data_IF_216003797439
#
_entry.id   IF_216003797439
#
_cell.length_a   1.000
_cell.length_b   1.000
_cell.length_c   1.000
_cell.angle_alpha   90.00
_cell.angle_beta   90.00
_cell.angle_gamma   90.00
#
_symmetry.space_group_name_H-M   'P 1'
#
loop_
_entity.id
_entity.type
_entity.pdbx_description
1 polymer ?
#
# COMPACT_ATOMS: atom_id res chain seq x y z
N UNK A 1 -18.81 1.09 1.99
CA UNK A 1 -17.76 -0.05 2.18
C UNK A 1 -17.12 0.35 3.39
N UNK A 2 -16.82 -0.91 3.88
CA UNK A 2 -15.58 -0.45 4.62
C UNK A 2 -13.94 -0.66 4.35
N UNK A 3 -13.18 0.55 4.97
CA UNK A 3 -11.88 0.97 4.22
C UNK A 3 -11.42 -0.50 5.21
N UNK A 4 -10.17 -1.11 4.47
CA UNK A 4 -9.46 -1.77 4.84
C UNK A 4 -7.94 -1.75 4.14
N UNK A 5 -6.92 -1.74 5.07
CA UNK A 5 -5.72 -1.65 5.20
C UNK A 5 -5.18 -2.95 4.65
N UNK A 6 -4.83 -3.22 3.67
CA UNK A 6 -3.54 -4.68 2.99
C UNK A 6 -2.27 -4.78 3.56
N UNK A 7 -2.07 -5.50 4.08
CA UNK A 7 -0.38 -6.13 4.69
C UNK A 7 0.38 -6.74 3.67
N UNK A 8 0.94 -6.20 3.07
CA UNK A 8 2.27 -6.92 1.81
C UNK A 8 3.47 -7.37 2.82
N UNK A 9 3.60 -7.81 4.07
CA UNK A 9 4.62 -7.85 4.89
C UNK A 9 6.01 -7.12 4.74
N UNK A 10 5.66 -6.12 3.91
CA UNK A 10 7.01 -4.67 4.06
C UNK A 10 6.38 -3.50 4.75
N UNK A 11 5.30 -3.60 4.96
CA UNK A 11 4.29 -2.67 5.06
C UNK A 11 2.47 -2.83 4.63
N UNK A 12 1.59 -1.90 4.72
CA UNK A 12 -0.03 -1.72 4.23
C UNK A 12 0.08 -1.02 3.78
N UNK A 13 -1.21 -1.24 2.73
CA UNK A 13 -1.91 0.01 2.22
C UNK A 13 -2.86 0.05 2.28
N UNK A 14 -3.47 1.17 2.25
CA UNK A 14 -4.55 1.72 2.59
C UNK A 14 -5.27 2.68 1.56
N UNK A 15 -6.34 2.92 1.92
CA UNK A 15 -7.34 3.96 1.21
C UNK A 15 -8.00 4.82 2.32
N UNK A 16 -7.35 5.88 3.08
CA UNK A 16 -7.84 6.50 4.03
C UNK A 16 -9.05 7.70 3.71
N UNK A 17 -9.84 7.84 4.50
CA UNK A 17 -10.68 9.24 4.39
C UNK A 17 -10.01 10.68 4.55
N UNK A 18 -9.75 11.06 4.04
CA UNK A 18 -9.09 12.51 3.91
C UNK A 18 -9.69 13.72 3.62
N UNK A 19 -9.04 14.68 3.52
CA UNK A 19 -9.85 16.07 3.53
C UNK A 19 -9.01 17.15 2.33
N UNK A 20 -9.44 17.13 1.09
CA UNK A 20 -8.64 18.26 0.33
C UNK A 20 -9.72 20.07 0.36
N UNK A 21 -8.08 20.74 0.57
CA UNK A 21 -8.85 22.28 -0.16
C UNK A 21 -8.69 22.87 -0.79
N UNK A 22 -9.91 22.87 -1.91
CA UNK A 22 -9.84 23.11 -3.06
C UNK A 22 -10.49 25.00 -3.01
N UNK A 23 -9.69 25.30 -4.38
CA UNK A 23 -9.65 27.02 -5.10
C UNK A 23 -11.29 27.36 -4.03
N UNK A 24 -10.86 28.32 -3.33
CA UNK A 24 -12.21 29.32 -2.50
C UNK A 24 -12.30 28.99 -1.25
N UNK A 25 -11.41 28.16 -0.80
CA UNK A 25 -11.49 27.69 0.48
C UNK A 25 -12.53 26.54 1.14
N UNK A 26 -13.42 25.55 0.11
CA UNK A 26 -14.24 24.93 0.20
C UNK A 26 -13.10 23.62 0.31
N UNK A 27 -14.08 22.24 1.54
CA UNK A 27 -12.89 21.63 2.00
C UNK A 27 -14.17 20.55 1.20
N UNK A 28 -13.29 19.76 0.33
CA UNK A 28 -14.11 18.43 0.18
C UNK A 28 -13.25 16.82 0.46
N UNK A 29 -14.26 15.62 1.10
CA UNK A 29 -14.03 14.73 1.43
C UNK A 29 -13.39 13.76 -0.22
N UNK A 30 -12.24 13.04 0.37
CA UNK A 30 -11.76 12.12 -0.51
C UNK A 30 -11.17 11.30 -0.05
N UNK A 31 -10.73 10.08 -0.84
CA UNK A 31 -10.51 9.21 -0.29
C UNK A 31 -8.33 9.12 -0.91
N UNK A 32 -7.82 9.02 0.12
CA UNK A 32 -5.96 8.83 0.09
C UNK A 32 -5.82 7.89 0.39
N UNK A 33 -4.79 7.35 -0.96
CA UNK A 33 -4.54 5.67 -1.16
C UNK A 33 -3.10 6.26 -0.36
N UNK A 34 -2.80 5.14 1.21
CA UNK A 34 -1.41 5.69 1.70
C UNK A 34 -0.68 4.49 1.54
N UNK A 35 0.71 4.23 1.36
CA UNK A 35 1.51 3.49 1.76
C UNK A 35 2.13 3.43 3.36
N UNK A 36 2.22 2.82 4.64
CA UNK A 36 2.58 2.83 5.52
C UNK A 36 3.72 1.66 5.69
N UNK A 37 4.81 1.89 5.83
CA UNK A 37 5.79 0.87 5.91
C UNK A 37 6.06 0.49 7.15
N UNK A 38 6.05 -1.04 7.54
CA UNK A 38 6.11 -1.67 8.51
C UNK A 38 7.44 -1.06 9.65
N UNK A 39 7.72 -1.19 10.56
CA UNK A 39 8.76 -0.25 11.74
C UNK A 39 9.51 -1.57 11.55
N UNK A 40 9.80 -2.58 11.98
CA UNK A 40 10.97 -3.49 11.35
C UNK A 40 11.87 -2.97 10.47
N UNK A 41 11.32 -3.26 9.04
CA UNK A 41 12.12 -2.63 7.92
C UNK A 41 12.51 -1.00 7.57
N UNK A 42 11.47 -0.46 8.05
CA UNK A 42 11.82 0.85 8.13
C UNK A 42 13.18 1.15 8.73
N UNK A 43 13.35 0.37 10.53
CA UNK A 43 14.78 0.21 11.37
C UNK A 43 15.90 -0.88 10.45
N UNK A 44 15.63 -1.59 9.86
CA UNK A 44 16.62 -2.35 9.54
C UNK A 44 17.06 -1.59 8.34
N UNK A 45 16.08 -0.84 7.54
CA UNK A 45 16.84 -0.18 6.30
C UNK A 45 17.14 1.34 7.05
N UNK A 46 17.51 1.77 8.04
CA UNK A 46 17.60 3.07 8.37
C UNK A 46 16.93 3.97 7.55
N UNK A 47 15.61 4.16 7.01
CA UNK A 47 14.90 4.58 6.35
C UNK A 47 14.27 5.59 7.14
N UNK A 48 13.96 7.08 6.49
CA UNK A 48 12.86 7.95 6.94
C UNK A 48 11.47 8.30 6.79
N UNK A 49 10.66 8.52 7.37
CA UNK A 49 9.35 8.36 6.77
C UNK A 49 8.51 9.20 7.08
N UNK A 50 7.70 9.85 6.89
CA UNK A 50 6.37 10.72 7.48
C UNK A 50 5.68 9.84 8.44
N UNK A 51 4.91 10.47 9.47
CA UNK A 51 4.30 9.52 10.57
C UNK A 51 2.83 9.58 9.74
N UNK A 52 2.61 9.05 8.76
CA UNK A 52 1.50 8.62 8.24
C UNK A 52 0.82 7.51 9.10
N UNK A 53 -0.68 7.83 9.67
CA UNK A 53 -1.37 6.91 10.42
C UNK A 53 -2.15 5.91 9.82
N UNK A 54 -2.43 4.71 9.51
CA UNK A 54 -3.87 4.17 9.47
C UNK A 54 -4.67 4.82 10.80
N UNK A 55 -6.04 5.16 10.75
CA UNK A 55 -6.70 4.93 12.10
C UNK A 55 -6.79 3.39 12.16
N UNK A 56 -6.46 3.53 14.07
CA UNK A 56 -6.60 2.16 14.70
C UNK A 56 -8.04 1.36 14.52
N UNK A 57 -8.74 1.67 14.32
CA UNK A 57 -10.39 1.09 13.73
C UNK A 57 -10.52 0.45 12.38
N UNK A 58 -9.24 0.75 11.66
CA UNK A 58 -9.22 0.27 9.86
C UNK A 58 -8.72 -1.50 9.89
N UNK A 59 -9.04 -2.20 9.96
CA UNK A 59 -8.81 -3.67 10.11
C UNK A 59 -7.89 -4.03 8.88
N UNK A 60 -6.77 -4.59 9.46
CA UNK A 60 -5.92 -5.27 8.62
C UNK A 60 -6.04 -6.74 8.03
N UNK A 61 -6.09 -6.76 6.88
CA UNK A 61 -6.25 -7.93 5.78
C UNK A 61 -4.84 -8.46 5.40
N UNK A 62 -4.81 -9.61 4.87
CA UNK A 62 -4.29 -9.86 3.78
C UNK A 62 -4.81 -9.77 2.22
N UNK A 63 -2.92 -10.13 1.28
CA UNK A 63 -3.90 -10.12 -0.27
C UNK A 63 -4.57 -11.35 -0.51
N UNK A 64 -6.06 -11.53 -1.00
CA UNK A 64 -6.90 -12.61 -1.42
C UNK A 64 -6.29 -12.92 -2.68
N UNK A 65 -5.55 -13.97 -2.75
CA UNK A 65 -4.99 -14.50 -3.67
C UNK A 65 -5.95 -15.07 -4.39
N UNK A 66 -7.26 -15.55 -3.76
CA UNK A 66 -8.21 -16.33 -4.65
C UNK A 66 -8.89 -15.28 -5.66
N UNK A 67 -9.27 -13.60 -4.83
CA UNK A 67 -9.53 -13.04 -5.66
C UNK A 67 -8.91 -12.06 -7.17
N UNK A 68 -7.67 -12.42 -6.84
CA UNK A 68 -6.62 -11.36 -7.31
C UNK A 68 -6.63 -12.71 -8.67
N UNK A 69 -6.68 -14.11 -7.98
CA UNK A 69 -6.48 -15.17 -9.59
C UNK A 69 -8.21 -15.17 -10.22
N UNK A 70 -9.23 -14.98 -9.97
CA UNK A 70 -10.54 -14.74 -9.83
C UNK A 70 -10.45 -13.68 -11.26
N UNK A 71 -9.98 -12.47 -10.81
CA UNK A 71 -9.83 -11.41 -11.17
C UNK A 71 -8.98 -11.01 -12.48
N UNK A 72 -7.75 -11.83 -12.59
CA UNK A 72 -6.44 -11.71 -13.45
C UNK A 72 -6.76 -13.05 -14.77
N UNK A 73 -7.29 -13.95 -14.31
CA UNK A 73 -7.03 -15.31 -15.56
C UNK A 73 -6.02 -15.71 -15.14
N UNK A 74 -5.05 -15.49 -14.06
CA UNK A 74 -3.53 -16.02 -14.26
C UNK A 74 -4.32 -17.35 -13.35
N UNK A 75 -3.19 -18.08 -13.29
CA UNK A 75 -3.20 -19.82 -12.24
C UNK A 75 -3.07 -19.18 -11.14
N UNK A 76 -3.42 -19.68 -9.82
CA UNK A 76 -2.37 -18.99 -8.38
C UNK A 76 -1.38 -18.94 -8.26
N UNK A 77 -0.47 -20.02 -8.72
CA UNK A 77 1.11 -19.99 -8.36
C UNK A 77 1.66 -18.50 -9.43
N UNK A 78 0.89 -18.19 -10.94
CA UNK A 78 1.36 -17.08 -11.26
C UNK A 78 1.01 -15.78 -10.31
N UNK A 79 -0.05 -16.05 -9.62
CA UNK A 79 -0.43 -14.51 -9.28
C UNK A 79 0.66 -14.62 -7.52
N UNK A 80 1.18 -15.70 -6.84
CA UNK A 80 2.03 -16.01 -5.86
C UNK A 80 3.18 -15.12 -6.43
N UNK A 81 3.60 -16.10 -7.28
CA UNK A 81 5.25 -15.47 -7.87
C UNK A 81 5.18 -14.14 -8.15
N UNK A 82 3.79 -13.47 -9.15
CA UNK A 82 3.90 -12.09 -9.12
C UNK A 82 4.06 -11.30 -8.22
N UNK A 83 3.15 -11.32 -7.11
CA UNK A 83 2.87 -10.36 -5.80
C UNK A 83 4.57 -10.72 -5.00
N UNK A 84 4.97 -11.80 -5.03
CA UNK A 84 6.31 -11.97 -4.21
C UNK A 84 7.40 -10.95 -5.48
N UNK A 85 7.42 -10.97 -6.20
CA UNK A 85 8.80 -10.41 -7.59
C UNK A 85 8.34 -8.92 -7.19
N UNK A 86 7.32 -8.47 -7.05
CA UNK A 86 6.94 -7.11 -7.26
C UNK A 86 6.92 -6.62 -5.72
N UNK A 87 7.01 -7.32 -4.72
CA UNK A 87 7.50 -6.98 -2.63
C UNK A 87 8.76 -7.10 -3.43
N UNK A 88 10.17 -8.13 -3.89
CA UNK A 88 11.45 -8.17 -3.76
C UNK A 88 11.55 -6.54 -4.80
N UNK A 89 11.34 -6.67 -5.60
CA UNK A 89 11.36 -5.38 -6.24
C UNK A 89 11.13 -3.74 -5.48
N UNK A 90 10.26 -3.75 -4.34
CA UNK A 90 9.60 -2.74 -3.82
C UNK A 90 11.00 -2.73 -2.50
N UNK A 91 10.95 -4.04 -2.27
CA UNK A 91 12.18 -4.06 -0.93
C UNK A 91 13.69 -3.54 -1.35
N UNK A 92 13.64 -3.98 -2.82
CA UNK A 92 15.22 -3.06 -3.26
C UNK A 92 14.92 -2.03 -3.46
N UNK A 93 13.95 -0.93 -3.84
CA UNK A 93 14.38 0.19 -4.46
C UNK A 93 13.87 0.93 -2.93
N UNK A 94 13.24 0.53 -2.08
CA UNK A 94 13.44 1.08 -0.58
C UNK A 94 14.39 0.71 -0.09
N UNK A 95 15.56 -0.16 -0.38
CA UNK A 95 16.73 -0.36 0.41
C UNK A 95 17.66 0.37 -0.36
N UNK A 96 17.61 0.65 -1.38
CA UNK A 96 18.66 1.56 -2.17
C UNK A 96 18.11 3.28 -2.24
N UNK A 97 16.98 3.77 -1.52
CA UNK A 97 16.43 5.06 -1.29
C UNK A 97 15.79 5.74 -2.76
N UNK A 98 15.32 4.93 -3.35
CA UNK A 98 14.45 4.81 -4.62
C UNK A 98 13.33 5.13 -4.57
N UNK A 99 12.84 6.32 -5.35
CA UNK A 99 11.34 6.70 -5.36
C UNK A 99 11.05 5.58 -6.17
N UNK A 100 9.51 4.87 -5.83
CA UNK A 100 8.87 3.95 -6.93
C UNK A 100 7.40 4.22 -7.31
N UNK A 101 7.52 4.75 -8.48
CA UNK A 101 5.96 4.93 -9.40
C UNK A 101 5.51 3.97 -9.82
N UNK A 102 4.38 3.74 -9.44
CA UNK A 102 2.93 2.67 -10.49
C UNK A 102 2.30 3.62 -11.25
N UNK A 103 2.83 3.46 -12.43
CA UNK A 103 1.93 4.08 -13.86
C UNK A 103 1.23 3.61 -14.11
N UNK A 104 -0.33 3.44 -13.99
CA UNK A 104 -1.39 2.64 -14.77
C UNK A 104 -1.61 3.44 -15.99
N UNK A 105 -1.39 2.64 -16.72
CA UNK A 105 -1.74 2.75 -18.56
C UNK A 105 -3.33 2.68 -18.93
#
# INVERSE_FOLDING_TARGET
>A
LRFQAVEIGIGSFAVVPAHATVAEGKVLPIERPMFILNKPVKMFYSLESEEAKIPEETPIVHPDFEAITANTHFRHEIVDHCVQETLLCFAGALRDNKEVEFSFR
#
